data_IF_121798605733
#
_entry.id   IF_121798605733
#
_cell.length_a   1.000
_cell.length_b   1.000
_cell.length_c   1.000
_cell.angle_alpha   90.00
_cell.angle_beta   90.00
_cell.angle_gamma   90.00
#
_symmetry.space_group_name_H-M   'P 1'
#
loop_
_entity.id
_entity.type
_entity.pdbx_description
1 polymer ?
#
# COMPACT_ATOMS: atom_id res chain seq x y z
N UNK A 1 22.40 16.63 8.95
CA UNK A 1 22.40 16.52 7.92
C UNK A 1 21.81 15.05 8.14
N UNK A 2 20.48 14.52 7.72
CA UNK A 2 19.81 13.43 7.53
C UNK A 2 20.82 12.08 6.48
N UNK A 3 20.96 11.02 7.54
CA UNK A 3 22.40 10.22 7.63
C UNK A 3 21.08 9.36 5.84
N UNK A 4 22.22 8.87 4.76
CA UNK A 4 21.86 8.16 3.99
C UNK A 4 21.01 6.80 4.36
N UNK A 5 21.17 6.39 5.67
CA UNK A 5 21.19 5.36 6.22
C UNK A 5 19.66 5.54 6.50
N UNK A 6 19.50 6.23 6.66
CA UNK A 6 18.28 6.70 7.52
C UNK A 6 17.01 6.51 6.35
N UNK A 7 17.23 7.32 5.13
CA UNK A 7 16.72 7.65 4.22
C UNK A 7 16.47 5.53 3.39
N UNK A 8 17.40 4.91 3.23
CA UNK A 8 17.04 3.77 3.45
C UNK A 8 16.34 2.83 3.81
N UNK A 9 16.81 2.91 5.23
CA UNK A 9 15.89 2.29 6.42
C UNK A 9 14.25 2.30 5.95
N UNK A 10 13.74 3.63 5.74
CA UNK A 10 12.66 4.19 5.50
C UNK A 10 12.04 3.28 4.08
N UNK A 11 13.19 2.84 2.86
CA UNK A 11 12.35 2.26 1.69
C UNK A 11 12.40 1.12 1.93
N UNK A 12 12.94 0.78 2.88
CA UNK A 12 13.01 -1.13 2.79
C UNK A 12 11.51 -1.10 3.88
N UNK A 13 10.94 -0.03 4.33
CA UNK A 13 9.45 -0.37 5.36
C UNK A 13 8.41 -0.32 4.35
N UNK A 14 8.33 0.60 3.32
CA UNK A 14 7.62 0.96 2.61
C UNK A 14 7.52 -0.48 1.56
N UNK A 15 8.31 -0.88 1.13
CA UNK A 15 8.32 -2.14 0.61
C UNK A 15 7.63 -3.45 0.69
N UNK A 16 8.35 -3.45 2.00
CA UNK A 16 8.17 -4.74 3.19
C UNK A 16 6.41 -4.54 3.53
N UNK A 17 5.70 -3.45 3.38
CA UNK A 17 4.23 -3.23 3.54
C UNK A 17 3.95 -3.63 2.18
N UNK A 18 4.53 -2.96 1.25
CA UNK A 18 3.55 -3.04 -0.12
C UNK A 18 3.79 -4.44 -0.36
N UNK A 19 4.84 -5.12 -0.09
CA UNK A 19 4.56 -6.65 -0.28
C UNK A 19 3.98 -7.64 0.95
N UNK A 20 3.53 -7.23 1.78
CA UNK A 20 2.47 -7.83 2.54
C UNK A 20 1.53 -7.39 2.32
N UNK A 21 0.64 -6.33 1.78
CA UNK A 21 -0.38 -6.41 0.94
C UNK A 21 -0.83 -6.92 -0.19
N UNK A 22 -0.01 -7.56 -0.99
CA UNK A 22 0.16 -8.11 -2.40
C UNK A 22 -0.01 -9.68 -1.60
N UNK A 23 0.54 -10.16 -0.66
CA UNK A 23 0.41 -11.53 -0.21
C UNK A 23 -1.07 -11.55 0.81
N UNK A 24 -1.52 -10.85 1.36
CA UNK A 24 -2.71 -10.78 1.94
C UNK A 24 -3.98 -10.88 1.09
N UNK A 25 -3.71 -10.10 -0.63
CA UNK A 25 -4.70 -9.93 -1.29
C UNK A 25 -4.72 -11.38 -1.83
N UNK A 26 -4.08 -11.86 -2.31
CA UNK A 26 -3.59 -13.13 -2.87
C UNK A 26 -4.73 -14.33 -1.70
N UNK A 27 -4.11 -13.71 -0.62
CA UNK A 27 -4.87 -14.41 0.40
C UNK A 27 -6.22 -14.61 0.92
N UNK A 28 -6.90 -13.42 0.13
CA UNK A 28 -8.06 -13.39 0.08
C UNK A 28 -8.65 -12.19 1.16
N UNK A 29 -7.31 -11.64 2.04
CA UNK A 29 -7.56 -10.65 3.34
C UNK A 29 -7.61 -9.25 2.48
N UNK A 30 -8.50 -9.04 2.31
CA UNK A 30 -8.66 -7.96 1.39
C UNK A 30 -8.21 -6.90 2.27
N UNK A 31 -9.17 -6.63 3.26
CA UNK A 31 -9.11 -5.65 4.57
C UNK A 31 -7.86 -5.63 5.18
N UNK A 32 -6.92 -6.78 5.91
CA UNK A 32 -5.54 -6.57 5.72
C UNK A 32 -4.32 -6.14 4.65
N UNK A 33 -4.89 -6.61 3.23
CA UNK A 33 -4.36 -6.15 2.41
C UNK A 33 -4.39 -4.36 1.96
N UNK A 34 -5.61 -3.88 2.21
CA UNK A 34 -5.83 -2.47 2.61
C UNK A 34 -4.86 -1.82 3.41
N UNK A 35 -5.00 -2.15 4.84
CA UNK A 35 -4.55 -1.92 6.23
C UNK A 35 -2.80 -1.44 5.53
N UNK A 36 -2.08 -2.58 4.44
CA UNK A 36 -1.32 -2.90 4.68
C UNK A 36 -0.55 -1.62 3.56
N UNK A 37 -1.40 -2.17 2.22
CA UNK A 37 -0.93 -0.73 1.16
C UNK A 37 -1.28 1.11 1.54
N UNK A 38 -2.06 0.76 2.35
CA UNK A 38 -2.01 2.54 3.22
C UNK A 38 -0.78 2.78 4.23
N UNK A 39 -0.47 2.07 4.63
CA UNK A 39 0.62 2.36 5.29
C UNK A 39 2.37 2.14 4.27
N UNK A 40 1.83 1.33 3.11
CA UNK A 40 3.22 1.60 2.34
C UNK A 40 3.31 3.00 1.59
N UNK A 41 1.75 3.43 1.75
CA UNK A 41 1.68 4.63 0.56
C UNK A 41 1.82 5.84 1.88
N UNK A 42 1.98 5.66 2.85
CA UNK A 42 2.17 6.74 3.93
C UNK A 42 3.86 6.90 3.98
N UNK A 43 4.26 5.89 3.97
CA UNK A 43 5.78 5.67 4.07
C UNK A 43 6.37 6.26 2.69
N UNK A 44 5.99 5.75 1.53
CA UNK A 44 6.47 6.23 -0.11
C UNK A 44 6.13 7.64 0.14
N UNK A 45 5.09 8.48 0.59
CA UNK A 45 5.08 10.24 0.68
C UNK A 45 6.19 10.42 1.10
N UNK A 46 6.25 9.72 2.52
CA UNK A 46 7.52 11.12 3.05
C UNK A 46 8.72 10.43 2.78
N UNK A 47 8.97 9.50 2.10
CA UNK A 47 10.28 9.61 0.90
C UNK A 47 10.10 10.49 -0.33
N UNK A 48 8.98 11.08 -0.77
CA UNK A 48 8.73 11.64 -2.22
C UNK A 48 8.84 10.92 -3.02
N UNK A 49 8.79 9.29 -2.64
CA UNK A 49 8.56 8.35 -3.68
C UNK A 49 6.71 8.03 -4.62
N UNK A 50 6.96 9.29 -5.35
CA UNK A 50 4.89 9.57 -5.81
C UNK A 50 4.66 8.27 -6.20
N UNK A 51 5.57 7.94 -7.33
CA UNK A 51 5.64 6.37 -8.43
C UNK A 51 4.49 5.45 -7.42
N UNK A 52 5.39 5.09 -6.40
CA UNK A 52 4.63 3.96 -5.58
C UNK A 52 3.97 4.39 -4.59
N UNK A 53 3.88 5.88 -4.43
CA UNK A 53 2.20 6.05 -3.28
C UNK A 53 1.22 5.83 -4.03
N UNK A 54 1.91 6.36 -5.82
CA UNK A 54 -0.07 6.11 -6.89
C UNK A 54 0.09 4.97 -6.51
N UNK A 55 0.70 3.62 -6.48
CA UNK A 55 0.55 2.43 -7.06
C UNK A 55 -0.02 2.05 -6.00
N UNK A 56 0.19 2.03 -4.45
CA UNK A 56 -0.33 1.91 -3.27
C UNK A 56 -1.59 2.09 -3.23
N UNK A 57 -1.68 3.25 -3.56
CA UNK A 57 -3.47 3.75 -3.67
C UNK A 57 -4.45 3.09 -4.69
N UNK A 58 -4.04 3.19 -5.69
CA UNK A 58 -4.77 2.34 -7.29
C UNK A 58 -4.63 0.59 -6.61
N UNK A 59 -3.83 -0.29 -5.85
CA UNK A 59 -4.23 -1.67 -5.05
C UNK A 59 -5.37 -1.09 -4.30
N UNK A 60 -5.49 -0.37 -3.37
CA UNK A 60 -6.39 0.22 -2.88
C UNK A 60 -7.79 0.32 -3.46
N UNK A 61 -7.71 0.85 -3.88
CA UNK A 61 -8.76 1.24 -5.01
C UNK A 61 -9.46 0.00 -5.59
N UNK A 62 -8.48 -0.74 -5.92
CA UNK A 62 -9.21 -2.19 -7.36
C UNK A 62 -9.37 -2.63 -5.67
N UNK A 63 -9.27 -3.18 -4.51
CA UNK A 63 -9.83 -3.69 -3.70
C UNK A 63 -11.01 -3.56 -3.41
N UNK A 64 -11.15 -2.00 -3.01
CA UNK A 64 -12.12 -1.85 -2.93
C UNK A 64 -13.53 -1.65 -3.64
N UNK A 65 -13.00 -1.15 -5.20
CA UNK A 65 -13.95 -1.53 -6.46
C UNK A 65 -15.08 -3.14 -6.14
N UNK A 66 -13.75 -3.88 -5.84
CA UNK A 66 -14.41 -5.40 -5.65
C UNK A 66 -15.38 -5.75 -4.62
N UNK A 67 -15.53 -4.28 -3.78
CA UNK A 67 -16.85 -4.57 -2.38
C UNK A 67 -17.43 -3.57 -2.14
N UNK A 68 -17.49 -2.45 -3.17
CA UNK A 68 -18.05 -1.83 -3.57
C UNK A 68 -18.92 -2.28 -4.90
N UNK A 69 -18.68 -2.73 -5.90
CA UNK A 69 -18.98 -3.37 -6.32
C UNK A 69 -20.29 -4.27 -6.10
N UNK A 70 -20.19 -5.32 -5.23
CA UNK A 70 -21.35 -5.84 -4.24
C UNK A 70 -22.19 -5.48 -3.47
N UNK A 71 -21.90 -4.24 -3.30
CA UNK A 71 -23.22 -3.07 -2.51
C UNK A 71 -24.31 -2.36 -3.43
N UNK A 72 -23.76 -1.71 -4.72
CA UNK A 72 -24.56 -1.47 -5.89
C UNK A 72 -25.33 -1.97 -6.71
N UNK A 73 -25.86 -3.20 -6.58
CA UNK A 73 -26.73 -3.87 -7.23
C UNK A 73 -28.22 -4.22 -6.33
N UNK A 74 -28.12 -3.42 -5.24
CA UNK A 74 -29.55 -3.61 -4.61
C UNK A 74 -30.43 -1.98 -5.32
#
# INVERSE_FOLDING_TARGET
MRSLTTIKLFQYYADAYNNRGIAKKTLGDKQGAIADYNQAAQLYSQQGNMEWYIKALDNIKNLEKGFWGLIRLE
#
